data_IF_096632326663
#
_entry.id   IF_096632326663
#
_cell.length_a   1.000
_cell.length_b   1.000
_cell.length_c   1.000
_cell.angle_alpha   90.00
_cell.angle_beta   90.00
_cell.angle_gamma   90.00
#
_symmetry.space_group_name_H-M   'P 1'
#
loop_
_entity.id
_entity.type
_entity.pdbx_description
1 polymer ?
#
# COMPACT_ATOMS: atom_id res chain seq x y z
N UNK A 1 26.83 12.88 -3.30
CA UNK A 1 27.46 11.77 -2.28
C UNK A 1 27.13 10.85 -1.90
N UNK A 2 27.07 9.66 -2.05
CA UNK A 2 27.02 8.78 -0.50
C UNK A 2 25.67 8.48 0.26
N UNK A 3 24.85 7.61 0.22
CA UNK A 3 25.71 5.86 0.16
C UNK A 3 24.24 5.10 -0.42
N UNK A 4 25.16 3.78 -0.76
CA UNK A 4 24.67 3.43 -1.90
C UNK A 4 24.52 2.00 -0.22
N UNK A 5 23.62 1.57 0.42
CA UNK A 5 24.04 0.55 1.52
C UNK A 5 23.24 -0.92 0.94
N UNK A 6 24.00 -1.15 0.23
CA UNK A 6 23.61 -2.85 -0.14
C UNK A 6 23.52 -3.64 1.02
N UNK A 7 22.02 -4.37 1.30
CA UNK A 7 22.11 -5.18 2.49
C UNK A 7 21.81 -6.36 1.77
N UNK A 8 22.18 -7.55 1.29
CA UNK A 8 21.90 -8.87 0.82
C UNK A 8 21.26 -9.73 2.03
N UNK A 9 19.77 -9.72 1.66
CA UNK A 9 18.70 -11.24 1.85
C UNK A 9 17.80 -11.11 0.72
N UNK A 10 18.02 -11.42 -0.17
CA UNK A 10 17.24 -12.71 -0.93
C UNK A 10 15.89 -12.01 -1.19
N UNK A 11 16.22 -10.66 -1.92
CA UNK A 11 15.41 -9.34 -1.97
C UNK A 11 15.17 -9.22 -3.40
N UNK A 12 13.58 -9.81 -3.76
CA UNK A 12 12.93 -9.12 -4.83
C UNK A 12 13.87 -7.51 -5.18
N UNK A 13 14.24 -7.28 -6.08
CA UNK A 13 14.76 -5.76 -6.36
C UNK A 13 13.24 -5.00 -6.78
N UNK A 14 12.56 -4.49 -5.72
CA UNK A 14 11.87 -3.79 -5.62
C UNK A 14 12.27 -2.26 -5.46
N UNK A 15 11.99 -1.24 -6.98
CA UNK A 15 12.68 -0.28 -6.78
C UNK A 15 11.64 0.66 -5.81
N UNK A 16 11.42 0.66 -4.75
CA UNK A 16 10.74 1.78 -4.05
C UNK A 16 11.59 2.88 -3.49
N UNK A 17 10.99 3.66 -4.51
CA UNK A 17 11.35 5.34 -4.20
C UNK A 17 10.23 5.07 -2.57
N UNK A 18 10.72 4.82 -1.58
CA UNK A 18 10.58 5.07 -0.09
C UNK A 18 11.38 6.14 0.19
N UNK A 19 11.28 7.35 0.93
CA UNK A 19 11.94 8.07 1.95
C UNK A 19 12.64 7.71 2.95
N UNK A 20 12.41 6.15 3.15
CA UNK A 20 13.04 5.49 4.41
C UNK A 20 12.20 5.35 5.78
N UNK A 21 10.93 5.35 5.43
CA UNK A 21 10.01 5.41 6.62
C UNK A 21 8.88 4.36 6.07
N UNK A 22 9.26 3.16 5.46
CA UNK A 22 8.29 2.52 4.41
C UNK A 22 8.43 1.50 5.69
N UNK A 23 8.33 0.68 6.15
CA UNK A 23 8.63 -0.68 7.14
C UNK A 23 7.55 -2.08 6.94
N UNK A 24 8.37 -2.49 5.89
CA UNK A 24 8.00 -3.50 4.74
C UNK A 24 8.04 -4.58 5.42
N UNK A 25 6.88 -5.79 5.71
CA UNK A 25 7.48 -7.02 6.45
C UNK A 25 7.11 -8.32 4.89
N UNK A 26 7.33 -9.03 4.11
CA UNK A 26 7.21 -9.88 3.30
C UNK A 26 5.92 -9.28 2.51
N UNK A 27 6.71 -7.80 1.67
CA UNK A 27 5.73 -7.21 1.09
C UNK A 27 6.61 -7.00 -0.83
N UNK A 28 5.67 -7.30 -1.82
CA UNK A 28 6.39 -6.62 -2.93
C UNK A 28 5.66 -5.35 -3.04
N UNK A 29 6.81 -4.45 -3.53
CA UNK A 29 5.95 -3.06 -3.92
C UNK A 29 7.11 -2.72 -4.87
N UNK A 30 6.34 -2.50 -6.30
CA UNK A 30 7.43 -2.06 -7.47
C UNK A 30 6.52 -1.29 -8.23
N UNK A 31 7.04 -0.37 -8.57
CA UNK A 31 7.12 0.77 -8.95
C UNK A 31 5.98 1.94 -8.15
N UNK A 32 6.41 1.69 -7.14
CA UNK A 32 5.32 2.25 -5.84
C UNK A 32 6.04 3.24 -5.12
N UNK A 33 5.09 4.15 -4.88
CA UNK A 33 5.75 5.27 -3.51
C UNK A 33 5.66 4.42 -2.08
N UNK A 34 6.68 4.38 -1.26
CA UNK A 34 5.38 4.01 0.11
C UNK A 34 6.36 4.97 1.51
N UNK A 35 5.26 5.70 1.98
CA UNK A 35 6.31 6.82 3.02
C UNK A 35 4.62 6.22 4.29
N UNK A 36 5.95 6.50 5.58
CA UNK A 36 5.30 6.20 6.70
C UNK A 36 3.85 5.05 6.73
N UNK A 37 4.10 4.18 5.92
CA UNK A 37 2.99 2.95 6.09
C UNK A 37 3.76 1.79 6.64
N UNK A 38 2.88 0.88 6.50
CA UNK A 38 3.64 -0.68 6.92
C UNK A 38 2.49 -1.96 6.54
N UNK A 39 3.34 -2.29 5.28
CA UNK A 39 2.56 -3.12 4.26
C UNK A 39 3.31 -4.57 5.25
N UNK A 40 2.62 -5.37 5.09
CA UNK A 40 2.82 -6.78 5.47
C UNK A 40 1.87 -7.95 5.16
N UNK A 41 2.77 -8.69 4.02
CA UNK A 41 2.26 -9.63 3.69
C UNK A 41 0.94 -9.09 2.19
N UNK A 42 1.83 -7.81 1.46
CA UNK A 42 1.40 -6.81 0.87
C UNK A 42 1.92 -7.41 -1.03
N UNK A 43 1.34 -6.91 -1.90
CA UNK A 43 1.61 -6.73 -3.07
C UNK A 43 1.06 -5.25 -3.33
N UNK A 44 1.91 -4.58 -3.71
CA UNK A 44 1.39 -2.61 -3.83
C UNK A 44 2.47 -2.42 -5.01
N UNK A 45 1.50 -2.23 -6.02
CA UNK A 45 2.47 -2.23 -7.49
C UNK A 45 1.73 -1.13 -8.46
N UNK A 46 2.33 -0.10 -8.92
CA UNK A 46 2.05 1.03 -9.73
C UNK A 46 1.22 2.36 -8.99
N UNK A 47 1.37 2.54 -7.41
CA UNK A 47 0.46 2.47 -6.21
C UNK A 47 0.94 3.50 -5.48
N UNK A 48 1.12 4.61 -4.81
CA UNK A 48 0.61 5.23 -3.81
C UNK A 48 0.99 5.97 -2.49
N UNK A 49 1.28 5.17 -1.37
CA UNK A 49 1.21 4.44 -0.05
C UNK A 49 1.43 5.52 0.81
N UNK A 50 0.84 6.28 1.53
CA UNK A 50 0.82 6.95 2.79
C UNK A 50 0.36 7.22 3.96
N UNK A 51 1.01 6.86 4.72
CA UNK A 51 0.32 6.41 6.14
C UNK A 51 -0.94 5.66 6.45
N UNK A 52 -0.17 4.54 5.67
CA UNK A 52 -1.25 3.28 5.61
C UNK A 52 -0.89 2.37 6.26
N UNK A 53 -1.15 1.13 6.78
CA UNK A 53 -1.41 0.06 7.21
C UNK A 53 -1.95 -1.18 6.32
N UNK A 54 -1.21 -2.02 5.69
CA UNK A 54 -1.74 -2.73 4.82
C UNK A 54 -1.41 -4.23 5.03
N UNK A 55 -2.48 -5.15 5.13
CA UNK A 55 -1.58 -6.55 6.01
C UNK A 55 -2.74 -7.42 5.23
N UNK A 56 -1.88 -8.24 3.99
CA UNK A 56 -2.82 -9.66 3.54
C UNK A 56 -3.50 -8.74 2.19
N UNK A 57 -2.88 -7.85 1.49
CA UNK A 57 -4.17 -6.85 0.95
C UNK A 57 -2.56 -6.78 -0.53
N UNK A 58 -3.52 -6.43 -1.96
CA UNK A 58 -3.04 -5.72 -2.80
C UNK A 58 -3.56 -4.45 -3.34
N UNK A 59 -2.60 -3.50 -3.82
CA UNK A 59 -2.85 -2.49 -4.83
C UNK A 59 -2.02 -2.64 -5.94
N UNK A 60 -2.94 -1.64 -6.26
CA UNK A 60 -2.54 -2.06 -8.18
C UNK A 60 -3.39 -0.68 -8.68
N UNK A 61 -2.79 0.33 -8.86
CA UNK A 61 -2.66 1.37 -9.59
C UNK A 61 -3.84 2.72 -8.72
N UNK A 62 -3.24 2.56 -7.05
CA UNK A 62 -3.67 3.19 -6.42
C UNK A 62 -3.52 4.48 -5.75
N UNK A 63 -4.07 5.46 -5.05
CA UNK A 63 -3.64 6.09 -4.40
C UNK A 63 -4.12 6.03 -2.82
N UNK A 64 -3.92 5.97 -1.80
CA UNK A 64 -4.23 5.65 -0.65
C UNK A 64 -3.38 6.43 0.58
N UNK A 65 -4.30 6.97 1.34
CA UNK A 65 -3.44 7.71 2.52
C UNK A 65 -4.25 7.47 4.03
N UNK A 66 -3.72 7.52 4.93
CA UNK A 66 -4.25 7.40 6.32
C UNK A 66 -5.17 6.59 6.78
N UNK A 67 -5.03 4.89 5.89
CA UNK A 67 -6.00 4.00 5.94
C UNK A 67 -5.45 2.70 6.69
N UNK A 68 -6.39 1.73 6.60
CA UNK A 68 -5.61 0.26 7.22
C UNK A 68 -6.92 -0.23 6.16
N UNK A 69 -5.94 -1.81 5.77
CA UNK A 69 -6.77 -2.38 4.81
C UNK A 69 -6.50 -4.16 5.47
N UNK A 70 -7.69 -5.28 5.24
CA UNK A 70 -6.78 -6.22 5.88
C UNK A 70 -7.64 -7.47 4.41
N UNK A 71 -7.01 -7.80 3.77
CA UNK A 71 -6.95 -9.11 3.08
C UNK A 71 -7.99 -8.65 1.90
N UNK A 72 -7.63 -7.09 1.41
CA UNK A 72 -8.28 -6.38 0.52
C UNK A 72 -7.50 -6.26 -0.83
N UNK A 73 -8.16 -6.49 -2.40
CA UNK A 73 -7.61 -6.20 -3.33
C UNK A 73 -8.51 -4.45 -3.70
N UNK A 74 -7.50 -4.12 -3.70
CA UNK A 74 -8.07 -2.33 -4.52
C UNK A 74 -7.33 -2.14 -5.75
N UNK A 75 -8.20 -1.98 -6.98
CA UNK A 75 -7.74 -1.32 -8.14
C UNK A 75 -8.41 -0.37 -8.66
N UNK A 76 -8.06 0.50 -9.74
CA UNK A 76 -9.19 0.96 -10.75
C UNK A 76 -8.40 1.95 -11.02
N UNK A 77 -8.56 2.85 -12.16
CA UNK A 77 -7.87 4.41 -12.65
C UNK A 77 -8.26 5.34 -11.97
N UNK A 78 -7.77 5.91 -11.45
CA UNK A 78 -7.85 7.15 -10.54
C UNK A 78 -8.17 6.49 -8.86
N UNK A 79 -8.22 5.05 -8.75
CA UNK A 79 -8.44 5.13 -7.07
C UNK A 79 -7.75 5.70 -6.34
N UNK A 80 -8.46 6.30 -5.48
CA UNK A 80 -8.47 7.07 -4.49
C UNK A 80 -8.95 6.41 -2.65
N UNK A 81 -7.86 6.44 -2.05
CA UNK A 81 -9.17 6.14 -0.70
C UNK A 81 -7.84 6.49 0.34
N UNK A 82 -8.69 6.94 1.33
CA UNK A 82 -8.80 8.57 2.26
C UNK A 82 -9.41 7.70 3.83
N UNK A 83 -8.26 8.14 4.87
CA UNK A 83 -8.94 7.84 5.78
C UNK A 83 -10.15 6.34 6.20
N UNK A 84 -9.89 5.37 5.50
CA UNK A 84 -10.76 4.30 5.35
C UNK A 84 -10.39 3.21 6.31
N UNK A 85 -10.92 2.10 6.88
CA UNK A 85 -10.50 0.58 7.23
C UNK A 85 -11.53 0.07 6.55
N UNK A 86 -11.00 -0.91 5.87
CA UNK A 86 -11.20 -1.57 4.51
C UNK A 86 -11.21 -3.47 5.19
N UNK A 87 -11.90 -3.77 5.23
CA UNK A 87 -11.92 -5.25 4.98
C UNK A 87 -12.19 -6.58 4.52
N UNK A 88 -11.57 -7.48 4.32
CA UNK A 88 -12.35 -8.13 2.85
C UNK A 88 -12.85 -7.71 1.39
N UNK A 89 -12.40 -6.40 1.28
CA UNK A 89 -12.79 -5.62 0.71
C UNK A 89 -14.12 -4.67 0.76
N UNK A 90 -14.53 -5.18 2.01
CA UNK A 90 -15.93 -3.96 2.66
C UNK A 90 -15.22 -2.67 3.78
N UNK A 91 -15.59 -1.76 3.08
CA UNK A 91 -15.02 -0.73 3.61
C UNK A 91 -16.15 -0.37 5.01
N UNK A 92 -15.54 -0.43 6.05
CA UNK A 92 -15.96 -0.19 7.46
C UNK A 92 -17.02 1.45 7.38
N UNK A 93 -18.09 1.68 8.22
CA UNK A 93 -18.47 2.54 8.31
C UNK A 93 -17.94 3.69 8.59
N UNK A 94 -17.32 5.17 8.38
CA UNK A 94 -16.99 5.83 8.93
C UNK A 94 -16.79 7.31 8.15
N UNK A 95 -17.60 8.45 9.39
CA UNK A 95 -17.62 9.57 8.84
C UNK A 95 -16.53 10.58 7.89
N UNK A 96 -15.17 9.96 8.38
CA UNK A 96 -13.93 10.63 7.12
C UNK A 96 -13.47 9.83 6.00
N UNK A 97 -14.08 8.41 5.77
CA UNK A 97 -13.87 7.46 4.59
C UNK A 97 -14.30 8.13 3.40
N UNK A 98 -13.02 8.28 2.39
CA UNK A 98 -13.29 8.99 1.47
C UNK A 98 -12.69 8.14 0.35
N UNK A 99 -13.81 7.33 -0.88
CA UNK A 99 -13.24 6.21 -1.72
C UNK A 99 -13.73 6.95 -3.00
N UNK A 100 -12.83 6.79 -4.03
CA UNK A 100 -13.53 7.36 -5.24
C UNK A 100 -12.32 6.56 -6.61
N UNK A 101 -13.62 5.99 -7.63
CA UNK A 101 -12.79 5.07 -8.64
C UNK A 101 -12.34 4.21 -8.61
N UNK A 102 -12.18 3.43 -7.14
CA UNK A 102 -12.17 2.30 -6.66
C UNK A 102 -12.85 1.01 -7.36
N UNK A 103 -12.27 -0.49 -7.33
CA UNK A 103 -12.83 -1.83 -7.09
C UNK A 103 -12.10 -2.16 -6.51
N UNK A 104 -12.95 -2.67 -5.24
CA UNK A 104 -12.49 -2.99 -4.12
C UNK A 104 -13.16 -4.75 -3.76
N UNK A 105 -12.79 -5.38 -3.80
CA UNK A 105 -12.75 -6.95 -3.14
C UNK A 105 -11.92 -7.95 -2.26
N UNK A 106 -12.65 -8.96 -1.69
CA UNK A 106 -11.51 -9.69 -1.02
C UNK A 106 -10.34 -10.11 -1.95
N UNK A 107 -9.11 -10.03 -1.13
CA UNK A 107 -8.07 -10.29 -1.76
C UNK A 107 -7.30 -11.82 -1.42
#
# INVERSE_FOLDING_TARGET
MKCLMLIMALAIINTVSSDGTCRNTNSQITNSKCVNSVPTNCYIDNSEVYGTTCTGSRYDGVHITSSTTTGTSASGPGCTISSCTITGGVPAPSAPCRISGCTLRAN
#
